data_IF_399335191632
#
_entry.id   IF_399335191632
#
_cell.length_a   1.000
_cell.length_b   1.000
_cell.length_c   1.000
_cell.angle_alpha   90.00
_cell.angle_beta   90.00
_cell.angle_gamma   90.00
#
_symmetry.space_group_name_H-M   'P 1'
#
loop_
_entity.id
_entity.type
_entity.pdbx_description
1 polymer ?
#
# COMPACT_ATOMS: atom_id res chain seq x y z
N UNK A 1 1.02 -11.81 -10.90
CA UNK A 1 2.55 -12.92 -11.08
C UNK A 1 2.88 -13.61 -9.56
N UNK A 2 3.08 -15.14 -9.93
CA UNK A 2 3.17 -16.11 -8.60
C UNK A 2 4.59 -16.11 -8.79
N UNK A 3 5.39 -15.84 -7.78
CA UNK A 3 6.84 -16.35 -7.09
C UNK A 3 6.83 -17.07 -6.30
N UNK A 4 6.03 -18.19 -6.03
CA UNK A 4 6.33 -20.00 -6.07
C UNK A 4 6.49 -20.34 -7.22
N UNK A 5 6.37 -20.46 -8.24
CA UNK A 5 6.24 -21.26 -9.27
C UNK A 5 7.09 -20.68 -10.50
N UNK A 6 7.35 -19.25 -10.82
CA UNK A 6 7.87 -18.27 -11.53
C UNK A 6 8.25 -16.87 -11.31
N UNK A 7 9.40 -17.77 -10.27
CA UNK A 7 10.47 -16.43 -9.58
C UNK A 7 11.43 -15.83 -10.53
N UNK A 8 11.55 -14.89 -11.41
CA UNK A 8 12.77 -13.91 -11.72
C UNK A 8 13.12 -12.61 -11.36
N UNK A 9 14.44 -12.34 -12.18
CA UNK A 9 15.04 -11.25 -11.73
C UNK A 9 14.08 -10.26 -11.64
N UNK A 10 13.05 -9.74 -12.23
CA UNK A 10 12.35 -8.69 -12.33
C UNK A 10 10.99 -8.84 -10.96
N UNK A 11 10.93 -10.27 -10.48
CA UNK A 11 10.64 -10.03 -9.10
C UNK A 11 11.45 -10.01 -8.28
N UNK A 12 12.92 -10.27 -8.50
CA UNK A 12 13.31 -10.20 -7.30
C UNK A 12 13.63 -8.44 -7.26
N UNK A 13 14.16 -8.35 -8.38
CA UNK A 13 14.24 -6.50 -8.43
C UNK A 13 13.39 -5.73 -7.24
N UNK A 14 11.75 -6.22 -7.76
CA UNK A 14 10.49 -5.75 -7.21
C UNK A 14 10.42 -5.77 -5.45
N UNK A 15 11.15 -6.94 -5.12
CA UNK A 15 11.07 -7.70 -3.75
C UNK A 15 12.54 -6.49 -2.83
N UNK A 16 13.40 -6.43 -2.91
CA UNK A 16 14.58 -6.28 -2.46
C UNK A 16 14.90 -5.13 -2.76
N UNK A 17 14.16 -3.97 -4.14
CA UNK A 17 14.80 -2.54 -4.47
C UNK A 17 16.33 -2.33 -5.12
N UNK A 18 17.34 -2.72 -3.96
CA UNK A 18 18.81 -2.23 -4.52
C UNK A 18 19.22 -3.83 -4.32
N UNK A 19 20.60 -3.61 -4.84
CA UNK A 19 21.59 -4.65 -4.74
C UNK A 19 22.21 -5.06 -3.03
N UNK A 20 22.21 -4.14 -2.09
CA UNK A 20 22.47 -4.00 -1.05
C UNK A 20 21.31 -5.02 -0.59
N UNK A 21 20.00 -4.97 -0.67
CA UNK A 21 19.37 -5.86 0.68
C UNK A 21 19.56 -7.09 -0.53
N UNK A 22 19.32 -7.08 -1.37
CA UNK A 22 19.31 -8.53 -2.21
C UNK A 22 20.51 -9.01 -1.86
N UNK A 23 22.05 -8.78 -1.57
CA UNK A 23 23.25 -9.34 -1.48
C UNK A 23 22.92 -9.61 0.32
N UNK A 24 22.27 -9.05 1.16
CA UNK A 24 21.61 -9.10 2.87
C UNK A 24 20.96 -10.76 2.51
N UNK A 25 20.01 -10.29 1.98
CA UNK A 25 19.53 -11.68 1.38
C UNK A 25 19.45 -12.88 1.10
N UNK A 26 20.70 -12.93 0.09
CA UNK A 26 21.47 -13.89 -0.52
C UNK A 26 22.55 -14.39 0.75
N UNK A 27 23.26 -13.84 1.13
CA UNK A 27 24.23 -14.33 2.59
C UNK A 27 23.11 -15.41 3.71
N UNK A 28 21.83 -14.77 3.67
CA UNK A 28 21.07 -15.25 5.02
C UNK A 28 20.52 -16.44 4.20
N UNK A 29 20.26 -16.51 2.70
CA UNK A 29 19.56 -17.53 2.52
C UNK A 29 21.15 -18.62 2.44
N UNK A 30 22.26 -18.19 1.44
CA UNK A 30 23.26 -18.93 2.11
C UNK A 30 23.38 -19.64 2.79
N UNK A 31 23.15 -19.59 4.21
CA UNK A 31 23.57 -19.55 5.38
C UNK A 31 21.88 -21.18 5.51
N UNK A 32 20.84 -20.75 5.21
CA UNK A 32 19.85 -22.00 5.47
C UNK A 32 20.28 -23.08 4.28
N UNK A 33 20.24 -22.49 3.18
CA UNK A 33 20.21 -23.36 2.28
C UNK A 33 22.09 -24.48 1.76
N UNK A 34 22.53 -23.84 2.93
CA UNK A 34 23.91 -24.17 2.29
C UNK A 34 24.99 -24.26 1.22
N UNK A 35 24.33 -23.61 0.16
CA UNK A 35 25.03 -23.47 -1.06
C UNK A 35 26.47 -22.58 -0.91
N UNK A 36 27.85 -22.95 -1.62
CA UNK A 36 28.75 -21.90 -1.74
C UNK A 36 28.53 -20.28 -2.84
N UNK A 37 28.66 -19.41 -1.96
CA UNK A 37 29.45 -17.90 -2.57
C UNK A 37 30.90 -18.07 -3.01
N UNK A 38 31.25 -17.37 -4.16
CA UNK A 38 32.30 -16.89 -4.09
C UNK A 38 32.98 -15.77 -3.55
N UNK A 39 34.35 -16.20 -2.56
CA UNK A 39 34.93 -15.03 -1.75
C UNK A 39 36.37 -15.19 -2.22
N UNK A 40 36.49 -13.99 -1.45
CA UNK A 40 38.30 -13.28 -1.33
C UNK A 40 39.10 -12.94 0.01
N UNK A 41 39.50 -13.54 0.27
CA UNK A 41 40.59 -12.70 1.13
C UNK A 41 41.01 -11.24 0.82
N UNK A 42 41.01 -10.43 1.70
CA UNK A 42 41.73 -8.74 1.53
C UNK A 42 42.92 -8.87 1.57
N UNK A 43 43.29 -8.54 0.51
CA UNK A 43 45.54 -8.59 1.13
C UNK A 43 45.51 -7.11 1.91
N UNK A 44 45.04 -6.19 1.57
CA UNK A 44 45.21 -5.25 1.70
C UNK A 44 44.13 -3.77 2.47
N UNK A 45 44.35 -2.93 3.16
CA UNK A 45 43.53 -1.82 3.41
C UNK A 45 42.80 -2.00 5.03
N UNK A 46 41.49 -1.33 5.30
CA UNK A 46 41.10 -1.62 6.54
C UNK A 46 40.48 -2.62 6.73
N UNK A 47 39.96 -3.79 5.97
CA UNK A 47 39.79 -5.01 6.11
C UNK A 47 40.79 -6.02 5.64
N UNK A 48 42.12 -5.83 5.26
CA UNK A 48 42.95 -6.74 5.24
C UNK A 48 42.67 -8.28 6.56
N UNK A 49 43.33 -9.21 6.02
CA UNK A 49 42.55 -10.46 6.09
C UNK A 49 41.34 -10.59 6.98
N UNK A 50 40.77 -10.24 6.18
CA UNK A 50 39.17 -10.67 6.08
C UNK A 50 38.18 -11.19 4.63
N UNK A 51 37.76 -12.32 5.03
CA UNK A 51 37.15 -12.92 3.82
C UNK A 51 35.51 -12.32 3.53
N UNK A 52 35.73 -11.90 2.53
CA UNK A 52 34.24 -11.57 2.06
C UNK A 52 33.92 -11.96 0.64
N UNK A 53 32.53 -11.88 0.21
CA UNK A 53 31.79 -12.44 -0.79
C UNK A 53 32.41 -11.39 -2.22
N UNK A 54 32.75 -11.83 -3.09
CA UNK A 54 33.29 -11.01 -4.08
C UNK A 54 32.42 -12.03 -5.48
N UNK A 55 31.35 -11.13 -5.51
CA UNK A 55 30.15 -11.29 -6.50
C UNK A 55 29.59 -10.03 -7.34
N UNK A 56 29.51 -10.09 -8.25
CA UNK A 56 29.02 -9.04 -9.41
C UNK A 56 27.53 -8.60 -9.00
N UNK A 57 26.82 -7.38 -9.19
CA UNK A 57 25.65 -7.31 -8.85
C UNK A 57 24.60 -8.03 -9.94
N UNK A 58 25.01 -8.69 -11.13
CA UNK A 58 24.28 -9.61 -12.46
C UNK A 58 24.49 -10.83 -11.90
N UNK A 59 25.96 -11.42 -10.76
CA UNK A 59 25.42 -12.27 -10.01
C UNK A 59 24.57 -12.60 -8.66
N UNK A 60 24.32 -11.36 -7.96
CA UNK A 60 23.68 -11.25 -6.85
C UNK A 60 22.63 -11.91 -7.40
N UNK A 61 21.75 -11.25 -8.64
CA UNK A 61 20.23 -11.30 -9.33
C UNK A 61 20.29 -13.00 -9.38
N UNK A 62 21.19 -13.35 -9.83
CA UNK A 62 21.37 -14.38 -11.26
C UNK A 62 21.34 -15.67 -9.63
N UNK A 63 21.98 -15.53 -8.54
CA UNK A 63 21.89 -16.50 -7.51
C UNK A 63 20.93 -16.76 -6.82
N UNK A 64 19.95 -15.62 -6.53
CA UNK A 64 18.72 -15.36 -5.77
C UNK A 64 17.92 -15.96 -6.86
N UNK A 65 17.95 -16.10 -8.02
CA UNK A 65 16.85 -16.54 -8.94
C UNK A 65 17.35 -17.97 -9.25
N UNK A 66 18.38 -18.30 -9.25
CA UNK A 66 19.06 -19.65 -9.03
C UNK A 66 18.18 -20.55 -7.23
N UNK A 67 18.83 -19.94 -6.78
CA UNK A 67 18.55 -21.05 -5.52
C UNK A 67 16.77 -20.78 -4.57
N UNK A 68 16.27 -19.67 -5.65
CA UNK A 68 14.87 -19.27 -4.93
C UNK A 68 13.78 -20.59 -4.11
N UNK A 69 13.42 -20.41 -2.75
CA UNK A 69 12.70 -21.33 -2.36
C UNK A 69 12.04 -20.51 -1.33
N UNK A 70 10.29 -20.71 -1.90
CA UNK A 70 9.66 -19.38 -1.71
C UNK A 70 9.20 -19.66 0.09
N UNK A 71 9.43 -20.54 0.97
CA UNK A 71 9.36 -20.79 2.66
C UNK A 71 10.68 -19.99 3.48
N UNK A 72 11.37 -20.73 2.91
CA UNK A 72 12.61 -20.16 3.62
C UNK A 72 12.85 -18.49 2.78
N UNK A 73 12.77 -17.99 1.99
CA UNK A 73 12.46 -16.35 1.23
C UNK A 73 11.72 -16.03 2.41
N UNK A 74 10.35 -16.35 2.78
CA UNK A 74 9.29 -16.01 2.97
C UNK A 74 9.51 -15.93 4.60
N UNK A 75 10.15 -16.43 5.50
CA UNK A 75 10.89 -16.15 6.69
C UNK A 75 12.14 -15.55 6.91
N UNK A 76 12.80 -15.17 5.64
CA UNK A 76 14.04 -14.19 5.99
C UNK A 76 13.50 -12.75 5.60
N UNK A 77 12.70 -12.54 4.60
CA UNK A 77 12.55 -11.37 4.27
C UNK A 77 11.34 -10.85 5.24
N UNK A 78 10.68 -11.91 5.55
CA UNK A 78 9.91 -11.37 6.91
C UNK A 78 10.53 -10.49 7.48
N UNK A 79 11.54 -11.30 8.23
CA UNK A 79 13.00 -10.66 9.45
C UNK A 79 13.47 -9.64 8.90
N UNK A 80 13.36 -9.89 7.64
CA UNK A 80 14.46 -8.53 6.80
C UNK A 80 13.42 -7.29 7.17
N UNK A 81 12.54 -7.58 6.73
CA UNK A 81 11.37 -6.06 6.91
C UNK A 81 10.82 -5.66 8.14
N UNK A 82 10.99 -6.49 9.32
CA UNK A 82 10.95 -5.63 10.45
C UNK A 82 11.97 -4.75 10.98
N UNK A 83 13.28 -4.89 10.12
CA UNK A 83 14.27 -3.83 10.72
C UNK A 83 14.76 -2.50 9.83
N UNK A 84 13.19 -2.99 8.43
CA UNK A 84 12.84 -1.66 8.36
C UNK A 84 12.59 -0.45 8.87
N UNK A 85 12.97 1.07 8.44
CA UNK A 85 11.97 1.91 8.85
C UNK A 85 10.77 1.68 8.58
N UNK A 86 10.32 1.60 7.02
CA UNK A 86 8.64 1.14 7.18
C UNK A 86 8.17 0.62 8.02
N UNK A 87 8.64 -0.64 8.60
CA UNK A 87 7.85 -1.20 9.48
C UNK A 87 7.59 -0.52 10.83
N UNK A 88 9.18 0.06 11.19
CA UNK A 88 8.88 1.02 12.37
C UNK A 88 8.40 2.22 12.43
N UNK A 89 7.90 3.28 11.75
CA UNK A 89 7.16 4.03 11.14
C UNK A 89 5.59 3.65 11.35
N UNK A 90 5.36 2.26 10.79
CA UNK A 90 3.99 1.48 11.10
C UNK A 90 3.86 1.29 12.31
N UNK A 91 4.53 0.53 12.86
CA UNK A 91 5.04 0.21 14.52
C UNK A 91 4.49 2.10 15.61
N UNK A 92 5.32 3.06 14.96
CA UNK A 92 5.03 4.20 15.43
C UNK A 92 3.49 4.78 15.19
N UNK A 93 2.74 4.46 14.61
CA UNK A 93 2.04 5.04 13.56
C UNK A 93 0.36 5.13 14.26
N UNK A 94 0.62 4.00 15.03
CA UNK A 94 -0.71 4.62 16.70
C UNK A 94 -0.54 6.03 17.26
N UNK A 95 0.76 5.74 18.03
CA UNK A 95 1.32 7.15 18.71
C UNK A 95 1.07 8.55 17.23
N UNK A 96 1.81 8.47 16.84
CA UNK A 96 1.75 9.38 15.55
C UNK A 96 0.47 9.83 15.18
N UNK A 97 -0.53 8.73 15.12
CA UNK A 97 -2.13 9.47 14.46
C UNK A 97 -2.38 10.23 15.54
N UNK A 98 -2.29 9.38 17.02
CA UNK A 98 -2.87 10.65 18.12
C UNK A 98 -2.53 11.92 18.22
N UNK A 99 -1.37 11.92 17.70
CA UNK A 99 -0.57 13.42 17.94
C UNK A 99 -1.11 13.86 16.47
N UNK A 100 -1.20 13.65 15.90
CA UNK A 100 -1.57 14.84 14.25
C UNK A 100 -3.29 15.18 14.69
N UNK A 101 -4.19 14.27 15.34
CA UNK A 101 -5.58 14.51 15.49
C UNK A 101 -5.73 15.04 16.19
N UNK A 102 -4.72 15.26 17.66
CA UNK A 102 -4.57 15.94 18.91
C UNK A 102 -4.11 17.45 18.57
N UNK A 103 -3.34 17.52 17.52
CA UNK A 103 -2.99 18.91 16.67
C UNK A 103 -4.19 19.14 15.88
N UNK A 104 -4.48 18.60 15.18
CA UNK A 104 -6.10 19.27 13.83
C UNK A 104 -7.11 19.77 15.30
N UNK A 105 -7.38 19.12 16.46
CA UNK A 105 -8.14 19.89 17.16
C UNK A 105 -7.40 21.07 17.65
N UNK A 106 -6.31 21.01 17.79
CA UNK A 106 -5.77 22.26 18.70
C UNK A 106 -5.78 23.58 17.49
N UNK A 107 -6.01 23.66 15.92
CA UNK A 107 -5.97 24.66 15.26
C UNK A 107 -6.89 24.59 15.13
N UNK A 108 -8.15 24.04 15.47
CA UNK A 108 -9.53 23.92 14.88
C UNK A 108 -9.72 24.21 13.86
N UNK A 109 -9.20 23.26 12.86
CA UNK A 109 -9.54 22.98 11.59
C UNK A 109 -11.03 22.42 11.19
N UNK A 110 -11.63 22.08 12.16
CA UNK A 110 -12.98 21.63 12.18
C UNK A 110 -13.52 19.84 11.78
N UNK A 111 -14.05 19.34 11.05
CA UNK A 111 -14.06 17.95 10.38
C UNK A 111 -13.07 17.58 9.57
N UNK A 112 -12.57 16.61 9.62
CA UNK A 112 -11.56 15.67 8.62
C UNK A 112 -11.99 15.52 7.51
N UNK A 113 -12.06 16.52 6.40
CA UNK A 113 -12.16 16.77 5.05
C UNK A 113 -11.63 16.92 3.78
N UNK A 114 -11.64 16.88 3.18
CA UNK A 114 -10.58 16.91 2.37
C UNK A 114 -11.28 18.39 1.60
N UNK A 115 -10.61 19.58 1.64
CA UNK A 115 -10.68 20.85 1.11
C UNK A 115 -11.28 21.08 -0.10
N UNK A 116 -10.52 19.99 -1.22
CA UNK A 116 -10.72 20.39 -2.57
C UNK A 116 -10.56 18.50 -3.05
N UNK A 117 -10.78 18.59 -3.98
CA UNK A 117 -10.37 16.97 -4.93
C UNK A 117 -8.48 17.20 -4.80
N UNK A 118 -8.18 15.88 -4.95
CA UNK A 118 -6.61 15.55 -4.70
C UNK A 118 -6.37 15.49 -6.24
N UNK A 119 -5.30 17.07 -5.90
CA UNK A 119 -4.86 17.47 -6.94
C UNK A 119 -5.45 18.58 -8.02
N UNK A 120 -6.28 19.46 -7.21
CA UNK A 120 -7.35 19.85 -7.92
C UNK A 120 -7.25 21.57 -6.79
N UNK A 121 -6.15 22.08 -6.88
CA UNK A 121 -5.82 23.57 -5.87
C UNK A 121 -5.65 23.95 -6.46
N UNK A 122 -5.13 24.36 -7.90
CA UNK A 122 -5.42 25.62 -8.38
C UNK A 122 -7.46 25.57 -9.10
N UNK A 123 -7.83 24.68 -9.17
CA UNK A 123 -8.95 24.65 -9.06
C UNK A 123 -9.94 25.35 -8.10
N UNK A 124 -9.30 24.86 -7.30
CA UNK A 124 -9.79 24.96 -5.73
C UNK A 124 -9.83 27.37 -6.01
N UNK A 125 -8.52 27.63 -5.76
CA UNK A 125 -8.49 28.64 -5.86
C UNK A 125 -8.93 29.68 -5.96
N UNK A 126 -9.27 29.51 -8.26
CA UNK A 126 -9.94 29.68 -9.06
C UNK A 126 -11.50 30.19 -8.75
N UNK A 127 -12.13 29.11 -7.87
CA UNK A 127 -12.99 29.32 -7.27
C UNK A 127 -13.61 29.90 -6.41
N UNK A 128 -12.26 29.79 -5.49
CA UNK A 128 -12.66 31.25 -4.13
C UNK A 128 -12.29 32.59 -4.81
N UNK A 129 -11.18 32.57 -5.80
CA UNK A 129 -11.58 33.78 -6.72
C UNK A 129 -12.52 34.47 -7.25
N UNK A 130 -13.86 33.61 -7.30
CA UNK A 130 -15.06 33.84 -8.32
C UNK A 130 -15.64 34.43 -7.45
N UNK A 131 -16.11 34.00 -5.95
CA UNK A 131 -16.90 34.37 -4.98
C UNK A 131 -16.85 36.18 -4.62
N UNK A 132 -18.42 35.95 -4.59
CA UNK A 132 -18.17 37.54 -4.02
C UNK A 132 -17.16 38.34 -2.75
N UNK A 133 -16.80 37.67 -1.97
CA UNK A 133 -16.34 37.90 -0.96
C UNK A 133 -14.98 38.92 -0.85
N UNK A 134 -14.51 39.52 0.15
CA UNK A 134 -13.65 40.27 0.17
C UNK A 134 -12.07 39.26 0.11
N UNK A 135 -10.82 40.20 -0.27
CA UNK A 135 -9.45 39.80 -0.51
C UNK A 135 -9.03 39.13 0.97
N UNK A 136 -9.35 39.43 1.61
CA UNK A 136 -9.16 39.10 2.92
C UNK A 136 -9.51 37.77 3.20
N UNK A 137 -11.33 37.79 3.52
CA UNK A 137 -11.62 36.14 3.14
C UNK A 137 -11.58 34.94 2.02
N UNK A 138 -10.70 35.38 1.03
CA UNK A 138 -10.33 34.87 -0.10
C UNK A 138 -9.10 33.89 0.97
N UNK A 139 -8.42 34.94 0.55
CA UNK A 139 -6.91 34.33 1.32
C UNK A 139 -6.65 33.49 2.84
N UNK A 140 -7.80 33.81 3.30
CA UNK A 140 -7.93 32.91 4.73
C UNK A 140 -8.67 31.90 4.44
N UNK A 141 -9.68 31.44 3.31
CA UNK A 141 -10.01 30.45 3.05
C UNK A 141 -9.19 29.43 2.26
N UNK A 142 -8.27 30.27 1.53
CA UNK A 142 -6.93 29.02 0.49
C UNK A 142 -5.86 28.79 1.53
N UNK A 143 -5.74 29.77 2.73
CA UNK A 143 -4.58 29.31 3.81
C UNK A 143 -4.92 28.48 4.69
N UNK A 144 -6.61 28.35 5.13
CA UNK A 144 -7.35 27.25 6.18
C UNK A 144 -7.07 25.66 4.83
N UNK A 145 -7.30 25.88 3.69
CA UNK A 145 -7.43 24.87 3.20
C UNK A 145 -6.20 24.08 2.63
N UNK A 146 -4.82 24.82 2.38
CA UNK A 146 -4.09 24.56 2.72
C UNK A 146 -3.56 23.92 3.78
N UNK A 147 -3.46 24.17 5.13
CA UNK A 147 -3.00 23.59 6.04
C UNK A 147 -4.18 22.17 6.01
N UNK A 148 -4.98 22.24 5.73
CA UNK A 148 -5.82 20.98 6.08
C UNK A 148 -5.63 20.14 4.98
N UNK A 149 -5.47 20.61 3.80
CA UNK A 149 -4.57 19.70 2.59
C UNK A 149 -3.11 18.87 2.71
N UNK A 150 -2.70 19.78 3.35
CA UNK A 150 -1.18 19.25 4.03
C UNK A 150 -1.30 18.34 5.08
N UNK A 151 -1.96 18.35 6.17
CA UNK A 151 -2.58 17.70 7.07
C UNK A 151 -3.16 16.16 6.69
N UNK A 152 -4.35 16.08 6.14
CA UNK A 152 -5.14 15.22 5.35
C UNK A 152 -3.73 14.33 4.78
N UNK A 153 -3.14 14.85 4.13
CA UNK A 153 -1.84 13.79 3.57
C UNK A 153 -1.32 12.96 4.07
N UNK A 154 -0.78 13.64 5.81
CA UNK A 154 -0.08 13.22 6.47
C UNK A 154 -0.62 12.27 7.16
N UNK A 155 -2.16 12.08 7.64
CA UNK A 155 -2.90 11.74 8.59
C UNK A 155 -3.00 10.45 7.73
N UNK A 156 -3.22 10.33 6.51
CA UNK A 156 -3.78 8.98 5.02
C UNK A 156 -2.19 8.39 5.43
N UNK A 157 -1.17 9.33 5.40
CA UNK A 157 0.23 8.26 5.27
C UNK A 157 0.70 7.62 6.30
N UNK A 158 0.37 8.16 7.42
CA UNK A 158 0.34 7.26 8.73
C UNK A 158 -0.67 5.85 8.79
N UNK A 159 -2.36 6.36 8.43
CA UNK A 159 -3.03 5.50 8.26
C UNK A 159 -2.65 4.43 7.20
N UNK A 160 -2.19 4.33 6.07
CA UNK A 160 -2.01 3.82 5.32
C UNK A 160 -0.40 2.69 6.04
N UNK A 161 0.95 3.22 6.63
CA UNK A 161 1.55 2.55 7.33
C UNK A 161 1.07 1.81 8.23
N UNK A 162 0.13 2.13 9.12
CA UNK A 162 -0.12 1.38 9.84
C UNK A 162 -1.00 0.02 9.35
N UNK A 163 -1.71 -0.02 8.69
CA UNK A 163 -3.01 -0.73 7.70
C UNK A 163 -1.74 -2.19 7.21
N UNK A 164 -0.73 -1.44 6.73
CA UNK A 164 0.21 -2.00 6.07
C UNK A 164 1.51 -2.84 7.17
N UNK A 165 1.58 -2.52 7.94
CA UNK A 165 1.99 -3.28 9.21
C UNK A 165 1.11 -4.22 10.17
N UNK A 166 0.36 -3.57 10.25
CA UNK A 166 -1.15 -4.67 11.18
C UNK A 166 -1.39 -6.10 9.92
N UNK A 167 -1.93 -5.56 8.49
CA UNK A 167 -1.80 -7.12 7.81
C UNK A 167 -0.50 -7.77 7.89
N UNK A 168 0.16 -7.21 8.07
CA UNK A 168 2.18 -7.98 8.00
C UNK A 168 2.10 -8.73 9.12
N UNK A 169 1.52 -7.96 10.17
CA UNK A 169 1.92 -8.94 11.35
C UNK A 169 0.86 -10.19 11.74
N UNK A 170 0.13 -9.87 11.07
CA UNK A 170 -1.09 -10.74 11.36
C UNK A 170 -1.53 -11.66 10.67
N UNK A 171 -0.98 -11.53 8.95
CA UNK A 171 -0.66 -12.31 8.32
C UNK A 171 0.82 -12.86 7.58
N UNK A 172 1.03 -14.33 8.40
CA UNK A 172 2.18 -15.25 8.12
C UNK A 172 2.19 -15.38 7.02
N UNK A 173 1.49 -15.77 5.67
CA UNK A 173 1.39 -15.82 4.34
C UNK A 173 2.19 -14.44 3.55
N UNK A 174 2.22 -13.86 4.12
CA UNK A 174 2.59 -12.37 3.05
C UNK A 174 4.15 -12.02 3.64
N UNK A 175 4.41 -11.81 1.93
CA UNK A 175 6.19 -11.60 1.96
C UNK A 175 5.90 -9.80 1.16
N UNK A 176 6.57 -9.20 2.52
CA UNK A 176 6.31 -7.94 2.03
C UNK A 176 7.39 -7.61 1.28
N UNK A 177 7.41 -6.40 0.75
CA UNK A 177 8.21 -5.69 -0.25
C UNK A 177 9.63 -4.86 0.81
N UNK A 178 10.62 -5.24 0.50
CA UNK A 178 11.69 -4.50 1.06
C UNK A 178 11.74 -2.99 0.93
N UNK A 179 11.46 -2.67 -0.40
CA UNK A 179 11.81 -1.02 -0.76
C UNK A 179 10.32 -0.91 -2.06
N UNK A 180 9.61 0.19 -1.80
CA UNK A 180 8.25 0.31 -2.62
C UNK A 180 9.02 0.73 -4.03
N UNK A 181 8.67 -0.25 -4.71
CA UNK A 181 8.98 -0.30 -6.51
C UNK A 181 6.98 -0.46 -6.98
N UNK A 182 7.02 0.95 -8.16
CA UNK A 182 5.46 0.62 -7.73
C UNK A 182 4.81 -0.54 -8.33
N UNK A 183 3.26 -0.38 -8.41
CA UNK A 183 2.63 -1.87 -8.88
C UNK A 183 2.68 -2.95 -7.45
N UNK A 184 3.41 -3.51 -6.72
CA UNK A 184 3.03 -4.31 -6.05
C UNK A 184 4.23 -3.64 -4.70
N UNK A 185 2.96 -4.17 -3.68
CA UNK A 185 3.21 -3.74 -2.02
C UNK A 185 3.45 -4.93 -1.37
N UNK A 186 3.10 -5.99 -1.91
CA UNK A 186 3.29 -7.42 -1.11
C UNK A 186 2.77 -8.88 -1.82
N UNK A 187 3.25 -9.87 -1.66
CA UNK A 187 2.84 -11.02 -2.12
C UNK A 187 1.59 -11.99 -1.06
N UNK A 188 1.20 -12.05 -1.26
CA UNK A 188 -0.20 -12.89 -0.29
C UNK A 188 -0.23 -14.31 -1.08
N UNK A 189 0.35 -15.37 -0.82
CA UNK A 189 0.89 -17.07 -1.04
C UNK A 189 1.59 -16.97 -2.07
N UNK A 190 2.39 -16.16 -2.29
CA UNK A 190 3.33 -15.85 -3.70
C UNK A 190 2.70 -14.87 -5.13
N UNK A 191 1.33 -14.45 -4.64
CA UNK A 191 0.56 -14.10 -5.64
C UNK A 191 0.88 -12.42 -5.56
N UNK A 192 1.31 -11.73 -6.06
CA UNK A 192 1.36 -9.64 -6.32
C UNK A 192 0.27 -9.18 -6.06
N UNK A 193 -0.09 -8.48 -4.71
CA UNK A 193 -0.91 -7.90 -4.98
C UNK A 193 -0.78 -6.01 -5.01
N UNK A 194 -1.13 -5.36 -5.08
CA UNK A 194 -1.34 -3.63 -4.51
C UNK A 194 -1.95 -3.18 -3.40
N UNK A 195 -1.66 -2.25 -2.88
CA UNK A 195 -2.40 -2.03 -1.89
C UNK A 195 -3.23 -1.11 -2.47
N UNK A 196 -4.59 -0.69 -1.72
CA UNK A 196 -5.49 0.51 -2.41
C UNK A 196 -6.23 1.10 -1.64
N UNK A 197 -6.24 2.30 -1.07
CA UNK A 197 -7.10 2.85 -0.02
C UNK A 197 -7.85 3.54 -0.54
N UNK A 198 -8.99 2.96 -0.59
CA UNK A 198 -10.74 4.20 -1.10
C UNK A 198 -11.04 4.45 0.25
N UNK A 199 -12.03 5.50 0.11
CA UNK A 199 -12.46 6.88 1.23
C UNK A 199 -14.03 6.38 1.10
N UNK A 200 -14.38 5.64 -0.12
CA UNK A 200 -15.85 4.95 0.09
C UNK A 200 -15.70 4.23 -1.11
N UNK A 201 -16.78 3.64 -1.42
CA UNK A 201 -17.11 3.03 -2.40
C UNK A 201 -17.37 3.40 -3.76
N UNK A 202 -17.22 4.36 -3.91
CA UNK A 202 -17.21 5.48 -5.12
C UNK A 202 -18.85 5.82 -5.18
N UNK A 203 -19.12 7.17 -5.92
CA UNK A 203 -20.05 7.76 -5.73
C UNK A 203 -21.49 7.44 -6.44
N UNK A 204 -20.52 6.46 -7.57
CA UNK A 204 -21.70 5.92 -8.12
C UNK A 204 -22.53 4.69 -7.61
N UNK A 205 -21.45 4.20 -6.50
CA UNK A 205 -22.16 2.77 -5.58
C UNK A 205 -23.24 3.40 -4.55
N UNK A 206 -22.81 4.21 -4.05
CA UNK A 206 -23.88 4.99 -2.73
C UNK A 206 -25.12 5.71 -4.04
N UNK A 207 -25.31 6.29 -5.33
CA UNK A 207 -26.14 6.23 -5.99
C UNK A 207 -27.18 5.69 -6.64
N UNK A 208 -26.59 4.42 -6.88
CA UNK A 208 -27.03 3.08 -7.43
C UNK A 208 -28.34 2.06 -6.01
N UNK A 209 -27.08 2.69 -5.11
CA UNK A 209 -27.77 1.84 -3.97
C UNK A 209 -29.02 3.04 -2.77
N UNK A 210 -28.54 4.03 -3.02
CA UNK A 210 -29.40 4.83 -2.03
C UNK A 210 -29.07 4.89 -0.74
N UNK A 211 -30.29 5.32 0.14
CA UNK A 211 -29.93 5.01 1.55
C UNK A 211 -29.54 3.77 2.22
N UNK A 212 -29.49 2.81 1.57
CA UNK A 212 -29.05 1.75 2.12
C UNK A 212 -27.56 1.12 1.35
N UNK A 213 -26.74 1.90 0.99
CA UNK A 213 -25.49 1.66 0.11
C UNK A 213 -24.68 1.06 1.32
N UNK A 214 -24.77 1.46 2.41
CA UNK A 214 -23.56 0.87 3.49
C UNK A 214 -23.80 -0.58 3.52
N UNK A 215 -25.18 -0.79 4.09
CA UNK A 215 -25.87 -2.23 4.08
C UNK A 215 -25.57 -3.08 3.32
N UNK A 216 -26.10 -2.56 2.07
CA UNK A 216 -26.06 -3.57 0.58
C UNK A 216 -24.01 -3.44 0.70
N UNK A 217 -22.99 -2.82 0.89
CA UNK A 217 -21.51 -2.63 0.81
C UNK A 217 -21.54 -3.99 1.93
N UNK A 218 -21.35 -4.15 2.88
CA UNK A 218 -21.43 -4.47 3.81
C UNK A 218 -21.48 -6.28 3.55
N UNK A 219 -22.83 -6.77 3.12
CA UNK A 219 -23.31 -7.94 2.41
C UNK A 219 -22.86 -8.35 1.12
N UNK A 220 -22.62 -7.31 0.28
CA UNK A 220 -22.32 -7.51 -1.16
C UNK A 220 -20.34 -6.75 -1.27
N UNK A 221 -19.37 -7.09 -0.38
CA UNK A 221 -18.12 -6.46 -0.76
C UNK A 221 -17.39 -6.66 -1.85
N UNK A 222 -17.94 -8.09 -2.43
CA UNK A 222 -17.66 -8.40 -4.18
C UNK A 222 -18.03 -7.11 -5.02
N UNK A 223 -19.61 -6.77 -5.07
CA UNK A 223 -19.62 -5.62 -6.11
C UNK A 223 -18.90 -4.39 -5.35
N UNK A 224 -18.50 -3.47 -4.33
CA UNK A 224 -17.88 -2.51 -4.48
C UNK A 224 -16.12 -2.76 -4.81
N UNK A 225 -16.09 -3.81 -4.99
CA UNK A 225 -14.69 -4.11 -5.27
C UNK A 225 -14.80 -3.58 -6.89
N UNK A 226 -16.20 -4.21 -7.76
CA UNK A 226 -16.26 -4.32 -9.05
C UNK A 226 -16.22 -2.81 -8.91
N UNK A 227 -17.28 -1.67 -8.55
CA UNK A 227 -17.06 -0.30 -8.62
C UNK A 227 -16.01 0.14 -8.54
N UNK A 228 -14.95 -0.24 -7.57
CA UNK A 228 -13.89 0.57 -7.37
C UNK A 228 -12.81 0.46 -8.39
N UNK A 229 -12.96 -1.03 -9.49
CA UNK A 229 -12.46 -1.34 -10.86
C UNK A 229 -13.10 -0.74 -11.85
N UNK A 230 -13.92 -0.40 -12.00
CA UNK A 230 -14.88 0.10 -13.25
C UNK A 230 -14.85 1.78 -13.33
N UNK A 231 -14.70 2.28 -11.76
CA UNK A 231 -14.84 3.77 -11.88
C UNK A 231 -13.16 4.35 -11.60
N UNK A 232 -12.57 3.44 -11.82
CA UNK A 232 -10.85 4.25 -12.35
C UNK A 232 -10.87 5.54 -13.22
N UNK A 233 -10.35 5.96 -13.01
CA UNK A 233 -9.49 7.02 -14.05
C UNK A 233 -8.75 6.55 -14.84
N UNK A 234 -8.73 6.76 -16.51
CA UNK A 234 -8.21 5.97 -17.18
C UNK A 234 -6.60 6.22 -17.30
N UNK A 235 -6.03 7.05 -16.74
CA UNK A 235 -4.63 7.49 -17.10
C UNK A 235 -4.05 6.75 -15.42
N UNK A 236 -4.90 6.16 -14.84
CA UNK A 236 -4.54 5.16 -13.38
C UNK A 236 -4.75 3.43 -13.27
N UNK A 237 -5.47 3.67 -14.64
CA UNK A 237 -6.14 2.09 -14.64
C UNK A 237 -5.29 1.25 -14.72
N UNK A 238 -6.02 0.35 -14.04
CA UNK A 238 -4.94 -1.32 -13.31
C UNK A 238 -6.36 -2.41 -13.26
N UNK A 239 -6.03 -3.08 -14.13
CA UNK A 239 -6.27 -4.54 -13.73
C UNK A 239 -5.24 -5.57 -13.06
N UNK A 240 -4.70 -5.13 -12.16
CA UNK A 240 -3.75 -5.64 -11.10
C UNK A 240 -4.85 -6.36 -9.83
N UNK A 241 -4.29 -7.56 -9.64
CA UNK A 241 -4.43 -7.86 -7.97
C UNK A 241 -4.54 -6.91 -7.31
N UNK A 242 -5.16 -6.67 -6.21
CA UNK A 242 -5.14 -5.84 -4.99
C UNK A 242 -5.73 -6.51 -3.87
N UNK A 243 -5.19 -5.59 -2.50
CA UNK A 243 -6.01 -5.29 -1.51
C UNK A 243 -6.85 -3.72 -1.37
N UNK A 244 -7.85 -4.15 -1.20
CA UNK A 244 -8.81 -2.79 -1.51
C UNK A 244 -8.80 -2.97 0.00
N UNK A 245 -9.13 -1.73 0.55
CA UNK A 245 -9.12 -1.31 1.90
C UNK A 245 -10.14 -0.13 1.61
N UNK A 246 -11.48 -0.21 2.01
CA UNK A 246 -12.34 0.84 2.09
C UNK A 246 -12.99 1.41 3.05
N UNK A 247 -13.26 3.01 3.08
CA UNK A 247 -13.83 3.42 4.25
C UNK A 247 -15.20 3.19 4.18
N UNK A 248 -15.72 3.29 4.95
CA UNK A 248 -17.38 3.39 4.70
C UNK A 248 -17.77 4.12 5.77
N UNK A 249 -17.32 5.11 6.37
CA UNK A 249 -17.43 5.60 7.29
C UNK A 249 -15.88 6.33 7.40
N UNK A 250 -15.87 8.28 7.33
CA UNK A 250 -14.73 9.09 7.31
C UNK A 250 -13.82 8.67 8.35
N UNK A 251 -14.71 8.68 9.29
CA UNK A 251 -13.95 9.07 11.12
C UNK A 251 -13.53 7.55 12.19
N UNK A 252 -13.78 6.46 11.01
CA UNK A 252 -12.89 5.00 12.01
C UNK A 252 -11.94 5.36 12.43
N UNK A 253 -11.54 4.66 14.15
CA UNK A 253 -10.53 4.88 14.85
C UNK A 253 -9.28 3.97 14.40
N UNK A 254 -8.48 4.24 14.89
CA UNK A 254 -7.24 2.78 14.78
C UNK A 254 -7.70 1.77 15.54
N UNK A 255 -8.08 1.80 16.37
CA UNK A 255 -8.93 0.56 17.32
C UNK A 255 -9.75 -0.27 16.29
N UNK A 256 -10.46 0.53 15.52
CA UNK A 256 -11.68 -0.12 15.14
C UNK A 256 -10.90 -0.93 13.66
N UNK A 257 -10.01 0.01 12.96
CA UNK A 257 -9.67 -0.58 11.69
C UNK A 257 -8.58 -1.91 12.18
N UNK A 258 -7.88 -1.68 13.44
CA UNK A 258 -7.43 -3.09 14.02
C UNK A 258 -7.77 -3.93 14.14
N UNK A 259 -8.88 -3.51 14.62
CA UNK A 259 -9.89 -4.91 15.19
C UNK A 259 -10.57 -5.56 13.61
N UNK A 260 -11.10 -4.64 12.82
CA UNK A 260 -11.49 -5.00 11.43
C UNK A 260 -10.68 -5.90 10.84
N UNK A 261 -8.81 -5.56 10.99
CA UNK A 261 -8.10 -6.32 10.59
C UNK A 261 -7.19 -7.53 11.14
N UNK A 262 -7.73 -7.38 12.49
CA UNK A 262 -7.42 -8.88 12.88
C UNK A 262 -8.69 -9.62 12.61
N UNK A 263 -9.55 -9.42 12.49
CA UNK A 263 -10.74 -10.08 12.06
C UNK A 263 -10.63 -10.45 10.95
N UNK A 264 -9.59 -10.46 9.70
CA UNK A 264 -9.93 -10.68 8.22
C UNK A 264 -8.99 -11.96 7.76
N UNK A 265 -9.69 -12.64 6.66
CA UNK A 265 -9.18 -13.74 6.18
C UNK A 265 -8.25 -13.11 5.19
N UNK A 266 -7.23 -13.40 4.69
CA UNK A 266 -6.44 -13.16 3.78
C UNK A 266 -5.58 -14.50 3.31
N UNK A 267 -6.60 -15.59 3.02
CA UNK A 267 -6.33 -16.79 2.48
C UNK A 267 -6.88 -16.70 1.31
N UNK A 268 -8.13 -16.47 0.95
CA UNK A 268 -8.48 -16.75 -0.36
C UNK A 268 -9.18 -15.50 -0.93
N UNK A 269 -8.75 -15.07 -2.16
CA UNK A 269 -8.72 -13.81 -2.65
C UNK A 269 -10.24 -14.16 -3.49
N UNK A 270 -11.00 -12.94 -3.41
CA UNK A 270 -12.36 -12.69 -4.48
C UNK A 270 -11.92 -12.64 -5.56
N UNK A 271 -12.75 -13.25 -6.22
CA UNK A 271 -12.68 -13.18 -8.03
C UNK A 271 -13.66 -12.16 -8.01
N UNK A 272 -13.32 -11.20 -8.93
CA UNK A 272 -14.54 -9.68 -9.12
C UNK A 272 -14.14 -9.73 -11.03
N UNK A 273 -15.19 -9.46 -11.44
CA UNK A 273 -15.49 -9.46 -13.24
C UNK A 273 -16.06 -8.12 -13.24
N UNK A 274 -15.90 -7.58 -14.17
CA UNK A 274 -16.39 -5.85 -14.08
C UNK A 274 -16.02 -5.14 -15.63
N UNK A 275 -16.84 -4.64 -16.02
CA UNK A 275 -16.84 -3.75 -17.38
C UNK A 275 -15.74 -2.36 -17.64
N UNK A 276 -15.39 -2.04 -17.66
CA UNK A 276 -14.95 -0.82 -18.24
C UNK A 276 -14.42 -0.58 -19.57
N UNK A 277 -14.94 1.06 -19.62
CA UNK A 277 -14.49 1.55 -20.95
C UNK A 277 -13.64 2.63 -21.43
N UNK A 278 -12.61 2.12 -22.45
CA UNK A 278 -11.65 2.24 -22.45
C UNK A 278 -12.00 3.70 -23.39
N UNK A 279 -11.34 5.10 -23.41
CA UNK A 279 -11.32 6.24 -24.19
C UNK A 279 -10.95 5.79 -25.78
N UNK A 280 -10.28 5.00 -26.42
CA UNK A 280 -9.70 4.48 -27.13
C UNK A 280 -9.79 3.03 -27.49
N UNK A 281 -10.31 1.98 -26.75
CA UNK A 281 -10.61 0.78 -27.08
C UNK A 281 -11.94 0.20 -26.83
N UNK A 282 -12.98 1.36 -26.55
CA UNK A 282 -13.81 1.03 -26.25
C UNK A 282 -14.22 -0.08 -24.89
N UNK A 283 -15.64 -0.50 -24.81
CA UNK A 283 -15.37 -1.24 -23.24
C UNK A 283 -14.81 -2.66 -23.82
N UNK A 284 -14.02 -3.09 -22.82
CA UNK A 284 -13.50 -4.75 -22.16
C UNK A 284 -13.89 -5.08 -21.12
N UNK A 285 -14.44 -6.43 -20.52
CA UNK A 285 -14.05 -7.23 -19.81
C UNK A 285 -12.70 -7.30 -19.12
N UNK A 286 -12.64 -7.44 -17.94
CA UNK A 286 -11.73 -7.85 -16.93
C UNK A 286 -12.08 -8.62 -15.89
N UNK A 287 -11.18 -9.46 -15.42
CA UNK A 287 -10.99 -10.64 -14.61
C UNK A 287 -10.36 -10.67 -13.57
N UNK A 288 -10.30 -10.01 -12.45
CA UNK A 288 -9.24 -9.92 -11.40
C UNK A 288 -9.28 -10.58 -10.12
N UNK A 289 -8.36 -10.72 -9.41
CA UNK A 289 -8.60 -11.15 -7.87
C UNK A 289 -8.02 -10.65 -6.81
N UNK A 290 -9.16 -9.83 -5.98
CA UNK A 290 -8.73 -8.90 -5.19
C UNK A 290 -9.13 -9.54 -3.33
N UNK A 291 -8.34 -8.85 -2.69
CA UNK A 291 -9.00 -8.70 -1.07
C UNK A 291 -9.63 -7.61 -0.82
N UNK A 292 -10.82 -7.29 0.03
CA UNK A 292 -11.55 -6.22 0.18
C UNK A 292 -11.72 -6.33 2.00
N UNK A 293 -11.15 -5.18 2.20
CA UNK A 293 -11.44 -4.50 3.54
C UNK A 293 -12.14 -3.71 4.06
N UNK A 294 -13.32 -3.81 4.58
CA UNK A 294 -14.24 -2.60 4.48
C UNK A 294 -14.32 -2.30 6.13
N UNK A 295 -14.12 -0.88 6.36
CA UNK A 295 -13.34 -0.16 7.49
C UNK A 295 -14.76 0.63 7.75
N UNK A 296 -15.46 0.32 8.96
CA UNK A 296 -16.94 1.16 9.01
C UNK A 296 -16.75 1.17 10.98
N UNK A 297 -17.59 2.24 11.28
CA UNK A 297 -17.74 1.81 12.83
C UNK A 297 -19.08 0.87 12.78
N UNK A 298 -18.57 0.37 14.02
CA UNK A 298 -19.50 -0.99 14.02
C UNK A 298 -20.71 -0.29 14.79
N UNK A 299 -22.24 -0.25 14.76
CA UNK A 299 -23.04 -0.08 15.18
C UNK A 299 -23.51 -0.79 16.33
#
# INVERSE_FOLDING_TARGET
>A
MDIKNNFSTDAAKKIFGNSEQALAFLLELQKVKGFALPTRVMQRGQFAGQTRVEISNAEIWSKIVEHWDYDASLAIIREMFTRTKKYQSGKDSHNMMNLLLEEWEKVKLGQIAWPFSQGDFDGFVQRVNAEGISGFEKDEKVKVAAVKYRRIKEINTVRNDFIETLIFEKNKNILPTLNHRRSVDFFINGVSFDQKVAKSPTAEFKRDFGDNWKQHAIAHPEEVAAYLYRYQDEGRFGADSRLLVVYLDEDVSIETIAQTIDDIDLQDPIEVTFDYDHKTQGTKTYKVNCFIILLSNVE
#
